data_IF_208441721536
#
_entry.id   IF_208441721536
#
_cell.length_a   1.000
_cell.length_b   1.000
_cell.length_c   1.000
_cell.angle_alpha   90.00
_cell.angle_beta   90.00
_cell.angle_gamma   90.00
#
_symmetry.space_group_name_H-M   'P 1'
#
loop_
_entity.id
_entity.type
_entity.pdbx_description
1 polymer ?
#
# COMPACT_ATOMS: atom_id res chain seq x y z
N UNK A 1 29.98 0.28 15.21
CA UNK A 1 28.87 -0.40 15.82
C UNK A 1 27.67 0.35 14.87
N UNK A 2 27.13 -0.39 14.09
CA UNK A 2 25.96 -0.31 13.21
C UNK A 2 24.99 -0.84 14.33
N UNK A 3 24.17 -0.31 14.46
CA UNK A 3 22.97 -0.51 15.42
C UNK A 3 21.96 -1.18 13.97
N UNK A 4 21.57 -2.39 14.16
CA UNK A 4 20.90 -2.99 13.34
C UNK A 4 18.69 -2.40 13.90
N UNK A 5 18.74 -2.15 12.95
CA UNK A 5 17.43 -1.76 13.34
C UNK A 5 16.55 -3.04 12.95
N UNK A 6 15.96 -3.43 14.46
CA UNK A 6 14.95 -4.07 14.58
C UNK A 6 13.71 -3.92 13.35
N UNK A 7 13.63 -4.62 12.30
CA UNK A 7 12.21 -4.63 11.42
C UNK A 7 11.47 -5.37 12.07
N UNK A 8 10.29 -4.54 12.39
CA UNK A 8 9.10 -5.01 12.82
C UNK A 8 7.94 -4.72 11.90
N UNK A 9 7.51 -6.11 11.29
CA UNK A 9 6.81 -6.52 10.14
C UNK A 9 5.38 -6.19 10.24
N UNK A 10 4.65 -5.74 11.33
CA UNK A 10 3.64 -5.66 11.77
C UNK A 10 3.57 -4.21 11.98
N UNK A 11 4.20 -3.45 12.96
CA UNK A 11 4.59 -1.83 12.21
C UNK A 11 4.47 -1.67 10.87
N UNK A 12 5.63 -1.95 9.98
CA UNK A 12 5.61 -1.98 8.85
C UNK A 12 4.26 -1.85 7.59
N UNK A 13 3.52 -3.22 7.76
CA UNK A 13 2.24 -3.88 7.35
C UNK A 13 1.58 -2.24 7.82
N UNK A 14 1.25 -2.01 8.81
CA UNK A 14 0.40 -0.71 9.31
C UNK A 14 0.75 0.41 8.75
N UNK A 15 1.52 0.94 8.47
CA UNK A 15 2.46 1.96 7.50
C UNK A 15 2.12 2.12 6.43
N UNK A 16 2.49 0.81 5.79
CA UNK A 16 2.23 0.58 4.33
C UNK A 16 0.36 0.62 3.77
N UNK A 17 -0.24 0.93 5.00
CA UNK A 17 -2.05 0.55 5.20
C UNK A 17 -2.31 1.96 5.11
N UNK A 18 -1.25 2.47 6.30
CA UNK A 18 -2.27 3.94 6.38
C UNK A 18 -1.42 5.02 5.10
N UNK A 19 -0.58 4.68 4.57
CA UNK A 19 0.27 5.38 3.72
C UNK A 19 -1.11 5.45 2.18
N UNK A 20 -1.28 3.32 2.23
CA UNK A 20 -2.41 3.40 0.99
C UNK A 20 -3.59 4.33 1.21
N UNK A 21 -4.36 4.66 2.68
CA UNK A 21 -5.15 5.32 2.96
C UNK A 21 -4.86 6.75 2.56
N UNK A 22 -4.11 7.05 3.23
CA UNK A 22 -3.70 8.55 2.79
C UNK A 22 -3.28 9.04 1.38
N UNK A 23 -2.89 8.51 0.49
CA UNK A 23 -2.56 8.42 -1.12
C UNK A 23 -3.63 8.20 -1.80
N UNK A 24 -4.73 7.50 -1.23
CA UNK A 24 -6.29 7.04 -1.56
C UNK A 24 -6.89 8.80 -2.23
N UNK A 25 -6.97 9.24 -1.07
CA UNK A 25 -7.90 10.54 -0.85
C UNK A 25 -9.29 10.00 -0.72
N UNK A 26 -9.52 8.55 -0.15
CA UNK A 26 -10.88 8.13 -0.25
C UNK A 26 -11.95 8.31 1.22
N UNK A 27 -12.89 8.71 0.97
CA UNK A 27 -13.83 9.12 1.91
C UNK A 27 -14.61 7.59 2.63
N UNK A 28 -14.76 6.68 1.85
CA UNK A 28 -15.50 5.53 2.23
C UNK A 28 -14.90 4.17 1.41
N UNK A 29 -15.15 3.02 1.57
CA UNK A 29 -14.51 2.11 1.42
C UNK A 29 -14.26 1.60 0.00
N UNK A 30 -16.21 1.82 -0.71
CA UNK A 30 -15.78 1.98 -2.02
C UNK A 30 -14.37 2.53 -3.03
N UNK A 31 -14.53 3.76 -2.94
CA UNK A 31 -13.42 4.52 -3.08
C UNK A 31 -11.90 4.29 -3.04
N UNK A 32 -11.89 3.68 -1.87
CA UNK A 32 -10.40 3.37 -1.78
C UNK A 32 -10.18 1.56 -2.63
N UNK A 33 -11.24 1.15 -3.13
CA UNK A 33 -11.03 -0.60 -3.60
C UNK A 33 -11.00 0.00 -4.93
N UNK A 34 -11.59 1.10 -5.56
CA UNK A 34 -11.30 1.74 -6.86
C UNK A 34 -9.75 2.22 -7.23
N UNK A 35 -9.24 3.20 -6.17
CA UNK A 35 -8.02 3.22 -6.52
C UNK A 35 -6.83 2.38 -6.41
N UNK A 36 -6.74 0.87 -5.21
CA UNK A 36 -6.16 0.03 -5.68
C UNK A 36 -6.32 -0.88 -6.51
N UNK A 37 -7.53 -0.83 -7.29
CA UNK A 37 -7.27 -1.29 -8.21
C UNK A 37 -7.04 -0.66 -9.78
N UNK A 38 -6.84 0.60 -9.99
CA UNK A 38 -6.35 1.33 -10.79
C UNK A 38 -4.65 1.43 -10.34
N UNK A 39 -4.29 1.28 -8.88
CA UNK A 39 -2.79 1.00 -8.86
C UNK A 39 -1.83 -0.22 -9.58
N UNK A 40 -3.20 -1.36 -9.51
CA UNK A 40 -2.55 -2.32 -9.29
C UNK A 40 -2.84 -2.94 -10.88
N UNK A 41 -3.38 -2.43 -12.08
CA UNK A 41 -3.73 -1.84 -13.38
C UNK A 41 -2.07 -1.22 -13.80
N UNK A 42 -1.66 -0.62 -13.13
CA UNK A 42 -0.94 0.27 -13.46
C UNK A 42 0.67 -0.42 -13.34
N UNK A 43 0.70 -1.71 -12.32
CA UNK A 43 1.68 -2.74 -11.95
C UNK A 43 2.48 -2.84 -13.13
N UNK A 44 3.35 -3.20 -13.60
CA UNK A 44 4.76 -3.21 -14.63
C UNK A 44 4.50 -4.96 -14.76
N UNK A 45 4.39 -6.00 -13.00
CA UNK A 45 4.03 -7.15 -12.97
C UNK A 45 2.76 -8.06 -13.37
N UNK A 46 1.51 -6.66 -13.61
CA UNK A 46 0.36 -7.30 -14.27
C UNK A 46 0.34 -7.47 -15.32
N UNK A 47 0.93 -8.87 -15.66
CA UNK A 47 0.81 -9.22 -17.31
C UNK A 47 -0.89 -9.35 -17.88
N UNK A 48 -1.61 -9.07 -18.39
CA UNK A 48 -2.33 -9.09 -18.78
C UNK A 48 -1.99 -10.29 -19.68
N UNK A 49 -2.23 -11.79 -19.69
CA UNK A 49 -2.02 -12.72 -20.83
C UNK A 49 -3.34 -12.48 -21.53
#
# INVERSE_FOLDING_TARGET
>A
MTKEKDFDCVKFKRQLQDNVWKSSGAKNTKELVDYINKQSLKSSLRRSN
#
